data_IF_293184762712
#
_entry.id   IF_293184762712
#
_cell.length_a   1.000
_cell.length_b   1.000
_cell.length_c   1.000
_cell.angle_alpha   90.00
_cell.angle_beta   90.00
_cell.angle_gamma   90.00
#
_symmetry.space_group_name_H-M   'P 1'
#
loop_
_entity.id
_entity.type
_entity.pdbx_description
1 polymer ?
#
# COMPACT_ATOMS: atom_id res chain seq x y z
N UNK A 1 -13.91 21.31 2.18
CA UNK A 1 -12.71 20.68 2.59
C UNK A 1 -12.08 19.93 1.17
N UNK A 2 -12.01 20.26 0.09
CA UNK A 2 -11.39 19.01 -0.95
C UNK A 2 -9.58 19.59 -0.89
N UNK A 3 -9.39 20.48 0.03
CA UNK A 3 -7.79 20.77 -0.11
C UNK A 3 -7.68 20.30 1.50
N UNK A 4 -8.18 19.45 2.58
CA UNK A 4 -7.30 19.03 3.59
C UNK A 4 -6.99 17.73 3.66
N UNK A 5 -5.44 17.92 3.95
CA UNK A 5 -4.71 16.47 3.85
C UNK A 5 -5.24 15.49 4.86
N UNK A 6 -5.84 15.89 5.49
CA UNK A 6 -6.57 14.46 6.42
C UNK A 6 -7.64 13.96 5.65
N UNK A 7 -8.15 14.32 4.64
CA UNK A 7 -8.79 13.62 3.87
C UNK A 7 -8.84 13.31 2.75
N UNK A 8 -7.88 13.85 2.27
CA UNK A 8 -6.86 13.43 1.04
C UNK A 8 -6.34 12.06 1.13
N UNK A 9 -5.52 12.25 2.21
CA UNK A 9 -4.76 10.69 2.68
C UNK A 9 -5.81 9.41 3.31
N UNK A 10 -7.23 10.30 3.37
CA UNK A 10 -8.15 8.83 4.35
C UNK A 10 -8.80 8.52 2.97
N UNK A 11 -8.98 9.52 1.37
CA UNK A 11 -9.22 8.79 0.53
C UNK A 11 -8.68 8.34 -0.12
N UNK A 12 -6.98 8.76 -0.44
CA UNK A 12 -6.14 7.55 -0.77
C UNK A 12 -6.09 6.05 -0.22
N UNK A 13 -6.07 6.40 1.24
CA UNK A 13 -6.05 4.69 1.90
C UNK A 13 -7.73 4.52 2.46
N UNK A 14 -8.33 4.13 1.82
CA UNK A 14 -9.97 4.18 1.62
C UNK A 14 -10.42 3.02 1.93
N UNK A 15 -10.05 2.02 1.56
CA UNK A 15 -9.67 0.58 1.96
C UNK A 15 -8.74 -0.27 2.51
N UNK A 16 -9.10 -1.76 2.81
CA UNK A 16 -7.87 -2.38 4.03
C UNK A 16 -7.12 -2.50 2.71
N UNK A 17 -6.80 -2.98 1.92
CA UNK A 17 -5.85 -3.61 1.09
C UNK A 17 -4.86 -2.48 0.52
N UNK A 18 -4.80 -1.28 0.28
CA UNK A 18 -3.96 -0.25 0.34
C UNK A 18 -2.79 -0.43 1.10
N UNK A 19 -3.05 0.02 2.26
CA UNK A 19 -2.09 -0.18 3.40
C UNK A 19 -1.58 -1.01 3.37
N UNK A 20 -1.75 -2.35 3.49
CA UNK A 20 -1.39 -3.48 3.37
C UNK A 20 -0.20 -3.88 2.51
N UNK A 21 -0.85 -3.44 1.12
CA UNK A 21 0.11 -3.58 0.17
C UNK A 21 1.13 -2.74 0.32
N UNK A 22 1.25 -1.44 0.77
CA UNK A 22 2.18 -0.56 0.90
C UNK A 22 2.92 -1.70 2.30
N UNK A 23 2.80 -1.67 3.11
CA UNK A 23 3.13 -1.98 4.05
C UNK A 23 4.06 -3.19 4.05
N UNK A 24 3.59 -3.89 3.14
CA UNK A 24 4.70 -5.07 2.58
C UNK A 24 5.72 -4.73 1.42
N UNK A 25 5.55 -3.36 1.35
CA UNK A 25 6.36 -3.03 -0.10
C UNK A 25 7.52 -1.83 0.25
N UNK A 26 6.77 -1.38 1.61
CA UNK A 26 8.11 -0.68 2.62
C UNK A 26 9.37 -1.71 2.86
N UNK A 27 8.78 -3.02 2.91
CA UNK A 27 10.38 -3.80 3.70
C UNK A 27 10.99 -3.91 2.62
N UNK A 28 10.39 -3.93 1.40
CA UNK A 28 11.64 -4.17 -0.06
C UNK A 28 10.71 -4.70 -1.23
N UNK A 29 11.04 -4.64 -2.29
CA UNK A 29 10.28 -5.10 -3.75
C UNK A 29 9.33 -6.58 -3.23
N UNK A 30 8.13 -6.82 -3.71
CA UNK A 30 7.68 -8.48 -3.82
C UNK A 30 7.00 -8.83 -5.20
N UNK A 31 7.39 -9.98 -5.38
CA UNK A 31 6.62 -10.12 -6.65
C UNK A 31 5.32 -10.44 -6.38
N UNK A 32 3.94 -10.72 -7.44
CA UNK A 32 2.94 -10.57 -7.49
C UNK A 32 2.37 -11.85 -6.20
N UNK A 33 2.91 -12.80 -6.26
CA UNK A 33 2.49 -14.47 -5.85
C UNK A 33 2.62 -13.97 -4.17
N UNK A 34 4.03 -13.38 -3.53
CA UNK A 34 4.65 -13.07 -2.50
C UNK A 34 3.56 -12.24 -2.18
N UNK A 35 2.84 -11.02 -2.55
CA UNK A 35 2.03 -10.18 -2.03
C UNK A 35 0.69 -11.42 -2.07
N UNK A 36 0.11 -12.01 -2.75
CA UNK A 36 -0.80 -12.92 -2.69
C UNK A 36 -0.93 -13.73 -1.49
N UNK A 37 0.44 -14.45 -1.05
CA UNK A 37 0.60 -15.14 0.02
C UNK A 37 0.71 -14.20 0.98
N UNK A 38 0.85 -12.90 1.20
CA UNK A 38 1.30 -12.00 2.16
C UNK A 38 -0.20 -11.38 2.72
N UNK A 39 -0.71 -11.30 1.86
CA UNK A 39 -2.25 -10.59 1.88
C UNK A 39 -3.70 -11.66 2.08
N UNK A 40 -3.44 -12.38 3.46
CA UNK A 40 -4.71 -13.55 3.39
C UNK A 40 -5.51 -12.98 2.79
N UNK A 41 -6.13 -14.05 2.27
CA UNK A 41 -7.55 -13.45 1.91
C UNK A 41 -8.02 -12.34 0.79
N UNK A 42 -6.83 -12.07 -0.11
CA UNK A 42 -6.53 -10.99 -1.00
C UNK A 42 -7.15 -12.27 -2.53
N UNK A 43 -8.50 -12.05 -3.22
CA UNK A 43 -8.27 -12.45 -4.53
C UNK A 43 -7.11 -11.99 -5.31
N UNK A 44 -7.11 -12.75 -6.15
CA UNK A 44 -6.24 -12.32 -8.22
C UNK A 44 -6.37 -11.40 -8.34
N UNK A 45 -8.11 -10.86 -8.89
CA UNK A 45 -8.78 -9.71 -9.20
C UNK A 45 -8.20 -8.29 -8.59
N UNK A 46 -8.70 -8.78 -7.73
CA UNK A 46 -8.52 -7.14 -6.42
C UNK A 46 -7.37 -6.91 -6.27
N UNK A 47 -6.05 -8.04 -5.59
CA UNK A 47 -4.59 -7.49 -6.07
C UNK A 47 -4.78 -6.96 -7.11
N UNK A 48 -4.70 -7.47 -8.51
CA UNK A 48 -4.23 -6.90 -9.71
C UNK A 48 -5.17 -5.32 -9.93
N UNK A 49 -6.25 -5.21 -9.44
CA UNK A 49 -6.88 -3.73 -9.73
C UNK A 49 -5.80 -2.81 -8.73
N UNK A 50 -5.94 -3.48 -7.46
CA UNK A 50 -5.45 -2.45 -6.21
C UNK A 50 -3.51 -2.13 -7.21
N UNK A 51 -2.84 -3.03 -7.58
CA UNK A 51 -1.98 -2.67 -7.79
C UNK A 51 -1.47 -1.53 -9.66
N UNK A 52 -3.01 -1.92 -10.18
CA UNK A 52 -2.78 -0.99 -11.26
C UNK A 52 -3.12 0.33 -10.81
N UNK A 53 -3.91 0.25 -9.76
CA UNK A 53 -4.34 1.99 -9.23
C UNK A 53 -3.13 2.79 -8.09
N UNK A 54 -2.10 1.55 -7.98
CA UNK A 54 -1.43 2.49 -6.73
C UNK A 54 -0.52 2.52 -7.91
N UNK A 55 -0.03 2.03 -8.74
CA UNK A 55 1.22 2.56 -10.33
C UNK A 55 0.04 3.86 -10.65
N UNK A 56 -1.00 3.82 -10.98
CA UNK A 56 -1.89 5.18 -11.43
C UNK A 56 -1.03 6.00 -10.74
N UNK A 57 -1.26 6.08 -9.42
CA UNK A 57 -1.07 6.95 -8.00
C UNK A 57 0.26 7.47 -8.21
N UNK A 58 1.15 6.75 -9.05
CA UNK A 58 2.70 6.95 -8.15
C UNK A 58 3.23 6.40 -7.02
N UNK A 59 2.07 5.75 -6.55
CA UNK A 59 3.06 5.08 -5.14
C UNK A 59 3.62 3.59 -5.45
N UNK A 60 3.90 2.83 -5.90
CA UNK A 60 3.83 1.92 -6.51
C UNK A 60 4.79 1.70 -7.95
N UNK A 61 5.35 0.80 -8.49
CA UNK A 61 6.09 0.65 -10.18
C UNK A 61 6.77 -0.75 -9.44
N UNK A 62 6.85 -1.31 -11.15
CA UNK A 62 7.14 -2.55 -11.39
C UNK A 62 8.37 -2.71 -11.63
N UNK A 63 9.22 -3.05 -11.06
CA UNK A 63 10.84 -3.08 -11.67
C UNK A 63 11.20 -4.19 -12.87
N UNK A 64 11.98 -4.41 -13.57
CA UNK A 64 12.21 -4.76 -14.55
C UNK A 64 12.59 -6.38 -14.21
N UNK A 65 12.83 -6.47 -12.75
CA UNK A 65 13.09 -7.93 -12.27
C UNK A 65 11.80 -8.70 -12.50
N UNK A 66 10.04 -7.76 -12.77
CA UNK A 66 8.71 -8.45 -12.38
C UNK A 66 8.02 -7.50 -10.61
N UNK A 67 9.02 -7.53 -9.98
CA UNK A 67 8.63 -7.45 -8.76
C UNK A 67 8.38 -6.05 -8.74
N UNK A 68 7.11 -5.56 -7.79
CA UNK A 68 6.77 -4.34 -7.62
C UNK A 68 7.55 -3.66 -6.23
N UNK A 69 7.67 -2.50 -6.25
CA UNK A 69 8.30 -1.73 -4.88
C UNK A 69 7.69 -0.29 -5.04
N UNK A 70 7.98 -0.15 -3.98
CA UNK A 70 7.43 1.58 -3.32
C UNK A 70 8.08 2.36 -4.13
N UNK A 71 7.82 3.46 -4.60
CA UNK A 71 8.13 4.70 -5.15
C UNK A 71 8.93 5.43 -4.12
N UNK A 72 9.36 6.67 -3.99
CA UNK A 72 9.62 7.76 -3.32
C UNK A 72 8.21 8.24 -2.45
N UNK A 73 7.59 8.69 -3.60
CA UNK A 73 6.21 8.99 -2.89
C UNK A 73 5.53 7.91 -2.09
N UNK A 74 5.27 6.37 -2.52
CA UNK A 74 4.73 5.33 -1.53
C UNK A 74 5.29 5.25 -0.57
N UNK A 75 6.74 5.85 -0.06
CA UNK A 75 7.40 5.01 0.66
C UNK A 75 7.59 6.34 1.72
N UNK A 76 6.82 7.14 1.56
CA UNK A 76 6.57 8.62 2.22
C UNK A 76 5.16 7.98 3.11
N UNK A 77 4.50 7.11 2.95
CA UNK A 77 3.28 6.85 3.74
C UNK A 77 4.05 5.61 4.80
N UNK A 78 5.41 5.33 4.83
CA UNK A 78 6.00 5.00 6.23
C UNK A 78 5.58 5.82 7.57
N UNK A 79 4.91 6.92 7.72
CA UNK A 79 5.02 7.28 8.83
C UNK A 79 3.37 7.27 9.11
N UNK A 80 2.62 7.22 8.10
CA UNK A 80 1.56 6.87 8.24
C UNK A 80 1.45 5.51 8.49
N UNK A 81 1.94 4.52 8.23
CA UNK A 81 2.29 2.66 8.70
C UNK A 81 2.31 2.83 10.02
N UNK A 82 3.83 3.40 10.16
CA UNK A 82 3.78 3.59 11.68
C UNK A 82 3.16 4.04 12.49
N UNK A 83 2.46 5.40 12.38
CA UNK A 83 1.38 5.64 13.28
C UNK A 83 0.06 4.21 13.52
N UNK A 84 -0.56 4.00 12.29
CA UNK A 84 -1.70 2.94 12.15
C UNK A 84 -0.82 1.67 13.23
N UNK A 85 0.21 1.15 13.06
CA UNK A 85 0.76 0.12 13.72
C UNK A 85 1.01 0.49 14.98
N UNK A 86 0.77 1.84 15.86
CA UNK A 86 1.27 1.83 16.77
C UNK A 86 0.27 2.35 17.66
N UNK A 87 -1.11 2.84 16.88
CA UNK A 87 -2.40 2.79 17.33
C UNK A 87 -3.05 1.46 17.64
N UNK A 88 -2.83 0.81 16.36
CA UNK A 88 -3.31 -0.80 16.79
C UNK A 88 -2.45 -1.32 17.77
N UNK A 89 -1.52 -1.29 18.12
CA UNK A 89 -0.99 -2.09 19.03
C UNK A 89 -1.07 -1.72 20.83
N UNK A 90 -1.59 -0.15 20.51
CA UNK A 90 -2.00 0.47 22.27
C UNK A 90 -3.59 0.60 22.23
N UNK A 91 -4.26 0.39 21.48
CA UNK A 91 -5.78 -0.01 21.46
C UNK A 91 -6.57 -0.71 21.22
N UNK A 92 -6.27 -1.75 20.36
CA UNK A 92 -6.65 -2.70 19.58
C UNK A 92 -5.59 -4.16 19.76
#
# INVERSE_FOLDING_TARGET
MKDCPVQKTATLLSDTWTMLIIRDLLEGPRRFCELERSLEGISTRTLTLKLQKLEQESLVKKLASGSYSATPRGKGLRVVESAMKRYGEKYL
#
